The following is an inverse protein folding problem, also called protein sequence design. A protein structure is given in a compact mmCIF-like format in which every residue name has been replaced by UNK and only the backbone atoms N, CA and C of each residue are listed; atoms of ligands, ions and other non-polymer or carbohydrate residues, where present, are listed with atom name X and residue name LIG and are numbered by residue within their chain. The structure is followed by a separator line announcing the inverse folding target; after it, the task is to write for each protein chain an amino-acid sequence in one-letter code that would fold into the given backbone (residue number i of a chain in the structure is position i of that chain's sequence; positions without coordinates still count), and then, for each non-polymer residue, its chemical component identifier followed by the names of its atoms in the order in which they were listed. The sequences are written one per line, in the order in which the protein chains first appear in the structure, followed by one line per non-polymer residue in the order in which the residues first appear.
data_IF_984870116891
#
_entry.id   IF_984870116891
#
_cell.length_a   1.000
_cell.length_b   1.000
_cell.length_c   1.000
_cell.angle_alpha   90.00
_cell.angle_beta   90.00
_cell.angle_gamma   90.00
#
_symmetry.space_group_name_H-M   'P 1'
#
loop_
_entity.id
_entity.type
_entity.pdbx_description
1 polymer ?
#
# COMPACT_ATOMS: atom_id res chain seq x y z
N UNK A 1 26.84 29.05 -8.50
CA UNK A 1 27.61 28.43 -9.25
C UNK A 1 26.74 27.38 -9.99
N UNK A 2 27.00 26.50 -10.79
CA UNK A 2 26.03 25.51 -11.45
C UNK A 2 25.87 24.15 -10.46
N UNK A 3 26.73 23.77 -10.10
CA UNK A 3 26.73 22.70 -8.80
C UNK A 3 25.52 23.22 -7.45
N UNK A 4 25.58 24.48 -7.05
CA UNK A 4 24.65 24.65 -5.66
C UNK A 4 23.18 24.54 -6.25
N UNK A 5 23.18 25.27 -7.90
CA UNK A 5 21.69 25.23 -8.47
C UNK A 5 21.22 23.61 -8.73
N UNK A 6 22.83 23.01 -9.47
CA UNK A 6 21.33 21.86 -9.54
C UNK A 6 21.38 20.52 -8.13
N UNK A 7 21.96 21.44 -7.14
CA UNK A 7 21.76 20.41 -5.81
C UNK A 7 20.89 20.84 -5.11
N UNK A 8 20.20 21.95 -5.97
CA UNK A 8 18.92 22.34 -5.27
C UNK A 8 19.19 23.76 -4.30
N UNK A 9 20.15 24.30 -3.76
CA UNK A 9 20.27 25.68 -3.48
C UNK A 9 19.98 26.84 -3.75
N UNK A 10 19.00 27.54 -2.98
CA UNK A 10 18.38 28.91 -3.60
C UNK A 10 18.86 29.76 -2.97
N UNK A 11 20.17 29.94 -2.67
CA UNK A 11 21.13 31.16 -2.44
C UNK A 11 21.16 31.28 -4.12
N UNK A 12 20.42 32.20 -4.72
CA UNK A 12 21.19 33.50 -5.61
C UNK A 12 19.90 33.97 -6.60
N UNK A 13 19.94 34.95 -6.98
CA UNK A 13 19.07 35.68 -8.16
C UNK A 13 17.97 34.87 -8.91
N UNK A 14 17.95 33.96 -9.10
CA UNK A 14 16.96 33.00 -9.53
C UNK A 14 15.57 32.60 -8.66
N UNK A 15 15.27 33.46 -8.00
CA UNK A 15 14.11 33.65 -6.84
C UNK A 15 12.67 34.23 -7.90
N UNK A 16 12.38 33.26 -9.16
CA UNK A 16 11.26 33.53 -9.55
C UNK A 16 10.40 32.15 -9.38
N UNK A 17 9.18 31.94 -8.87
CA UNK A 17 8.32 30.92 -8.81
C UNK A 17 7.71 30.76 -10.08
N UNK A 18 7.64 29.32 -10.23
CA UNK A 18 6.89 28.53 -10.92
C UNK A 18 7.07 29.07 -12.66
N UNK A 19 7.31 28.23 -13.02
CA UNK A 19 7.09 28.07 -14.82
C UNK A 19 6.23 27.03 -14.57
N UNK A 20 5.16 26.81 -15.30
CA UNK A 20 4.04 25.89 -15.76
C UNK A 20 4.77 24.49 -16.07
N UNK A 21 5.59 24.82 -17.14
CA UNK A 21 6.46 23.48 -17.68
C UNK A 21 7.98 23.18 -16.88
N UNK A 22 7.48 21.63 -16.57
CA UNK A 22 8.57 20.89 -15.81
C UNK A 22 9.62 20.72 -16.64
N UNK A 23 10.66 21.31 -16.97
CA UNK A 23 11.76 20.81 -18.03
C UNK A 23 12.37 19.50 -17.00
N UNK A 24 13.18 19.03 -17.88
CA UNK A 24 13.83 17.89 -17.03
C UNK A 24 14.92 18.53 -16.22
N UNK A 25 15.72 19.04 -16.25
CA UNK A 25 16.57 19.46 -14.98
C UNK A 25 15.82 20.31 -14.29
N UNK A 26 14.79 21.46 -13.92
CA UNK A 26 14.29 21.55 -13.23
C UNK A 26 13.46 20.59 -12.11
N UNK A 27 12.95 19.01 -12.85
CA UNK A 27 12.78 17.74 -12.36
C UNK A 27 13.92 17.06 -11.42
N UNK A 28 15.35 17.46 -12.11
CA UNK A 28 16.30 16.83 -11.68
C UNK A 28 16.77 17.78 -10.74
N UNK A 29 16.47 19.04 -10.43
CA UNK A 29 16.76 19.70 -9.24
C UNK A 29 15.83 19.23 -8.11
N UNK A 30 14.63 19.53 -8.13
CA UNK A 30 13.60 18.89 -7.19
C UNK A 30 14.21 17.67 -6.57
N UNK A 31 14.31 16.19 -7.67
CA UNK A 31 14.40 15.23 -7.31
C UNK A 31 15.80 15.21 -6.50
N UNK A 32 16.97 16.12 -6.71
CA UNK A 32 18.05 15.74 -6.01
C UNK A 32 17.78 16.54 -4.81
N UNK A 33 17.23 17.57 -4.68
CA UNK A 33 17.08 18.51 -3.05
C UNK A 33 16.68 17.48 -2.59
N UNK A 34 15.21 16.67 -2.69
CA UNK A 34 14.57 15.88 -1.98
C UNK A 34 15.32 14.78 -1.83
N UNK A 35 16.27 14.09 -2.39
CA UNK A 35 17.17 12.99 -1.85
C UNK A 35 18.01 13.35 -1.41
N UNK A 36 18.76 14.89 -1.42
CA UNK A 36 20.13 15.29 -0.58
C UNK A 36 21.06 14.74 -1.46
N UNK A 37 21.11 14.79 -2.91
CA UNK A 37 22.29 14.46 -4.19
C UNK A 37 22.68 15.89 -4.32
N UNK A 38 24.55 16.15 -3.99
CA UNK A 38 24.92 16.89 -4.61
C UNK A 38 25.78 16.83 -5.80
N UNK A 39 25.71 17.50 -6.66
CA UNK A 39 26.44 17.69 -8.11
C UNK A 39 27.87 18.93 -7.93
N UNK A 40 28.56 17.87 -8.21
CA UNK A 40 29.80 18.47 -8.39
C UNK A 40 30.18 18.22 -10.02
N UNK A 41 30.81 19.83 -11.03
CA UNK A 41 31.24 19.95 -12.01
C UNK A 41 32.86 19.88 -11.82
N UNK A 42 33.91 18.64 -12.71
CA UNK A 42 35.11 19.22 -12.38
C UNK A 42 35.22 19.32 -13.94
N UNK A 43 35.88 20.07 -14.50
CA UNK A 43 36.27 20.32 -15.84
C UNK A 43 35.01 20.08 -16.97
N UNK A 44 34.02 21.02 -16.46
CA UNK A 44 32.74 20.67 -17.28
C UNK A 44 31.75 19.50 -17.12
N UNK A 45 32.46 17.90 -16.43
CA UNK A 45 32.16 16.80 -16.38
C UNK A 45 31.04 16.58 -15.12
N UNK A 46 30.10 16.23 -14.89
CA UNK A 46 29.14 16.21 -13.67
C UNK A 46 29.43 14.90 -12.97
N UNK A 47 29.58 15.25 -12.25
CA UNK A 47 29.55 14.03 -11.11
C UNK A 47 28.50 14.06 -9.85
N UNK A 48 27.80 13.22 -9.13
CA UNK A 48 26.87 12.79 -8.30
C UNK A 48 27.60 12.55 -7.15
N UNK A 49 27.18 13.14 -6.07
CA UNK A 49 27.57 12.73 -4.66
C UNK A 49 26.20 12.45 -3.94
N UNK A 50 26.33 11.16 -3.32
CA UNK A 50 25.39 11.13 -2.59
C UNK A 50 26.00 10.32 -1.65
N UNK A 51 25.67 10.83 -0.37
CA UNK A 51 26.23 10.43 1.17
C UNK A 51 27.47 9.95 0.60
N UNK A 52 27.96 8.22 1.09
CA UNK A 52 29.37 7.83 0.81
C UNK A 52 30.05 7.91 -0.97
N UNK A 53 28.94 7.70 -1.71
CA UNK A 53 29.24 7.34 -2.86
C UNK A 53 29.65 8.47 -4.06
N UNK A 54 30.63 8.49 -4.70
CA UNK A 54 30.43 9.46 -5.72
C UNK A 54 30.04 8.79 -7.44
N UNK A 55 29.21 9.30 -8.13
CA UNK A 55 28.73 8.80 -9.19
C UNK A 55 29.03 9.49 -10.11
N UNK A 56 29.82 9.31 -11.16
CA UNK A 56 30.14 9.81 -12.59
C UNK A 56 29.63 9.02 -13.39
N UNK A 57 29.62 9.98 -15.13
CA UNK A 57 28.89 9.87 -15.80
C UNK A 57 28.94 8.60 -16.58
N UNK A 58 29.90 7.84 -16.30
CA UNK A 58 30.43 6.18 -17.13
C UNK A 58 29.02 5.40 -16.14
N UNK A 59 28.95 5.88 -14.92
CA UNK A 59 28.36 4.90 -14.51
C UNK A 59 26.65 4.95 -14.46
N UNK A 60 26.18 5.65 -15.95
CA UNK A 60 24.65 6.15 -15.63
C UNK A 60 23.84 4.91 -15.51
N UNK A 61 23.91 3.83 -15.99
CA UNK A 61 23.26 2.34 -15.41
C UNK A 61 23.32 2.27 -14.03
N UNK A 62 24.46 2.12 -13.40
CA UNK A 62 24.42 1.66 -11.72
C UNK A 62 23.76 3.02 -11.30
N UNK A 63 24.19 4.54 -11.43
CA UNK A 63 23.57 5.77 -10.93
C UNK A 63 22.48 5.27 -10.16
N UNK A 64 21.13 4.92 -11.10
CA UNK A 64 19.91 4.55 -10.37
C UNK A 64 19.87 3.75 -9.77
N UNK A 65 20.37 2.29 -10.41
CA UNK A 65 20.45 1.07 -9.23
C UNK A 65 21.16 1.32 -7.90
N UNK A 66 22.37 2.03 -7.74
CA UNK A 66 23.13 2.25 -6.65
C UNK A 66 22.30 3.46 -5.55
N UNK A 67 21.60 3.79 -5.73
CA UNK A 67 20.47 4.86 -5.13
C UNK A 67 19.53 4.24 -4.71
N UNK A 68 18.99 3.99 -5.52
CA UNK A 68 17.62 2.94 -5.00
C UNK A 68 17.80 1.84 -3.95
N UNK A 69 18.88 1.25 -4.77
CA UNK A 69 19.68 -0.22 -4.04
C UNK A 69 20.05 0.73 -2.02
N UNK A 70 20.54 1.56 -1.99
CA UNK A 70 21.08 2.56 -0.85
C UNK A 70 20.00 2.63 -0.23
N UNK A 71 18.62 3.61 -0.64
CA UNK A 71 17.67 4.31 -0.38
C UNK A 71 16.76 3.20 0.45
N UNK A 72 16.60 1.70 -0.22
CA UNK A 72 16.08 0.45 -0.09
C UNK A 72 16.47 -0.03 1.50
N UNK A 73 17.67 -0.35 1.42
CA UNK A 73 18.66 -0.79 2.42
C UNK A 73 18.45 -0.08 4.29
N UNK A 74 18.44 1.51 3.20
CA UNK A 74 18.50 2.20 4.68
C UNK A 74 17.22 2.63 5.40
N UNK A 75 15.83 2.01 4.11
CA UNK A 75 14.87 1.86 4.79
C UNK A 75 14.37 0.68 5.60
N UNK A 76 14.95 -0.37 5.29
CA UNK A 76 15.03 -1.47 5.36
C UNK A 76 15.40 -1.51 7.14
N UNK A 77 16.78 -0.78 6.97
CA UNK A 77 17.21 -0.80 8.61
C UNK A 77 16.78 -0.22 9.68
N UNK A 78 15.95 1.01 9.15
CA UNK A 78 14.88 2.09 9.61
C UNK A 78 14.31 1.64 10.28
N UNK A 79 13.02 0.23 9.52
CA UNK A 79 12.08 -0.38 10.12
C UNK A 79 12.54 -1.35 11.06
N UNK A 80 14.26 -2.60 10.66
CA UNK A 80 14.57 -3.14 11.68
C UNK A 80 14.85 -2.11 12.58
N UNK A 81 15.05 -1.71 13.00
CA UNK A 81 15.39 -0.10 14.12
C UNK A 81 13.84 -0.31 15.12
N UNK A 82 12.84 -0.02 14.20
CA UNK A 82 11.46 0.09 15.15
C UNK A 82 11.13 -0.80 15.63
N UNK A 83 10.93 -0.55 17.33
CA UNK A 83 10.51 -1.57 18.80
C UNK A 83 9.12 -2.47 18.01
N UNK A 84 8.23 -2.13 17.12
CA UNK A 84 7.21 -2.95 17.01
C UNK A 84 7.49 -4.02 15.85
N UNK A 85 8.91 -4.39 15.11
CA UNK A 85 9.08 -4.45 14.22
C UNK A 85 9.47 -6.41 14.25
N UNK A 86 9.99 -6.54 15.60
CA UNK A 86 10.01 -7.99 15.76
C UNK A 86 9.26 -9.02 15.66
N UNK A 87 8.22 -9.04 15.89
CA UNK A 87 7.55 -10.67 16.65
C UNK A 87 6.74 -10.69 14.78
N UNK A 88 6.87 -9.97 13.79
CA UNK A 88 6.43 -9.96 12.43
C UNK A 88 7.67 -10.94 11.58
N UNK A 89 8.65 -10.26 11.60
CA UNK A 89 10.34 -11.07 11.04
C UNK A 89 10.24 -12.29 12.00
N UNK A 90 9.84 -12.35 13.21
CA UNK A 90 10.07 -13.19 14.64
C UNK A 90 9.33 -14.54 13.39
N UNK A 91 8.18 -14.26 13.23
CA UNK A 91 6.87 -15.44 12.41
C UNK A 91 7.34 -15.83 11.09
N UNK A 92 8.20 -14.93 10.18
CA UNK A 92 8.23 -14.91 9.55
C UNK A 92 9.61 -15.99 9.01
N UNK A 93 10.35 -15.95 9.95
CA UNK A 93 11.39 -17.56 10.09
C UNK A 93 10.90 -18.62 10.30
N UNK A 94 9.36 -18.87 10.71
CA UNK A 94 8.59 -19.78 10.73
C UNK A 94 8.50 -20.61 9.19
N UNK A 95 8.71 -19.60 8.76
CA UNK A 95 7.51 -19.95 6.59
C UNK A 95 8.98 -20.74 6.15
N UNK A 96 10.44 -20.98 6.28
CA UNK A 96 11.60 -21.13 5.84
C UNK A 96 11.69 -22.46 6.27
N UNK A 97 12.04 -23.18 5.37
CA UNK A 97 12.18 -24.88 4.84
C UNK A 97 13.89 -25.27 5.43
N UNK A 98 13.83 -24.95 7.06
CA UNK A 98 15.54 -25.93 7.18
C UNK A 98 14.88 -25.41 8.47
N UNK A 99 15.64 -26.31 9.87
CA UNK A 99 15.69 -25.93 11.24
C UNK A 99 16.66 -25.74 11.63
N UNK A 100 17.12 -23.71 11.64
CA UNK A 100 18.07 -23.62 13.01
C UNK A 100 17.83 -23.90 14.04
N UNK A 101 18.31 -24.76 14.15
CA UNK A 101 18.37 -25.74 15.50
C UNK A 101 18.96 -24.85 16.67
N UNK A 102 19.88 -23.71 15.90
CA UNK A 102 20.48 -22.93 17.08
C UNK A 102 19.37 -21.65 18.31
N UNK A 103 18.10 -21.29 16.96
CA UNK A 103 17.08 -20.55 17.56
C UNK A 103 15.95 -21.10 18.23
N UNK A 104 15.58 -21.98 18.33
CA UNK A 104 14.67 -22.77 18.64
C UNK A 104 14.74 -22.95 20.08
N UNK A 105 15.69 -22.70 20.63
CA UNK A 105 15.64 -22.61 22.84
C UNK A 105 15.65 -21.71 23.34
N UNK A 106 15.76 -20.27 22.02
CA UNK A 106 15.44 -18.67 22.54
C UNK A 106 14.34 -18.65 22.56
N UNK A 107 13.18 -19.12 21.71
CA UNK A 107 11.73 -18.73 20.80
C UNK A 107 10.67 -19.14 21.66
N UNK A 108 10.79 -20.18 22.38
CA UNK A 108 9.89 -20.59 23.29
C UNK A 108 8.90 -20.13 24.17
N UNK A 109 9.48 -19.21 25.06
CA UNK A 109 8.99 -18.23 26.41
C UNK A 109 8.26 -16.65 25.30
N UNK A 110 8.49 -16.60 24.47
CA UNK A 110 7.76 -15.32 23.59
C UNK A 110 6.17 -15.40 23.83
N UNK A 111 5.87 -14.52 24.57
CA UNK A 111 4.83 -14.33 24.31
C UNK A 111 3.75 -14.15 23.30
N UNK A 112 2.71 -14.75 22.64
CA UNK A 112 2.58 -14.81 21.47
C UNK A 112 1.51 -13.79 21.08
N UNK A 113 0.72 -13.19 22.10
CA UNK A 113 -0.52 -12.26 21.92
C UNK A 113 0.14 -11.19 21.13
N UNK A 114 -1.45 -10.57 20.78
CA UNK A 114 -1.20 -9.08 19.84
C UNK A 114 -0.91 -8.18 21.06
N UNK A 115 0.32 -7.21 20.67
CA UNK A 115 1.05 -6.74 21.26
C UNK A 115 0.02 -5.56 21.74
N UNK A 116 -1.10 -4.87 20.69
CA UNK A 116 -2.03 -4.16 20.60
C UNK A 116 -3.52 -4.53 21.34
N UNK A 117 -3.89 -5.74 21.16
CA UNK A 117 -5.28 -5.75 21.63
C UNK A 117 -5.22 -7.11 22.73
N UNK A 118 -3.96 -7.83 22.67
CA UNK A 118 -4.03 -9.44 23.80
C UNK A 118 -4.50 -10.11 22.68
N UNK A 119 -4.87 -10.50 21.71
CA UNK A 119 -5.29 -11.43 21.25
C UNK A 119 -4.37 -12.76 20.83
N UNK A 120 -4.78 -13.80 21.27
CA UNK A 120 -4.20 -15.36 21.55
C UNK A 120 -2.73 -15.28 20.88
N UNK A 121 -2.63 -14.87 19.10
CA UNK A 121 -1.56 -14.73 18.33
C UNK A 121 -1.22 -13.18 17.48
N UNK A 122 -0.43 -12.85 17.51
CA UNK A 122 0.11 -11.65 16.58
C UNK A 122 0.53 -11.90 15.44
N UNK A 123 -0.51 -12.74 14.62
CA UNK A 123 -0.46 -13.19 13.03
C UNK A 123 -0.33 -11.91 11.92
N UNK A 124 0.24 -11.83 10.79
CA UNK A 124 -0.16 -10.72 9.72
C UNK A 124 -1.56 -10.48 9.79
N UNK A 125 -2.26 -11.24 9.59
CA UNK A 125 -3.81 -11.78 9.32
C UNK A 125 -4.20 -11.04 10.30
N UNK A 126 -4.29 -11.26 11.50
CA UNK A 126 -4.53 -10.71 12.90
C UNK A 126 -4.34 -8.99 12.57
N UNK A 127 -3.22 -8.68 12.67
CA UNK A 127 -2.71 -7.26 12.55
C UNK A 127 -3.61 -6.31 11.50
N UNK A 128 -3.60 -7.03 10.33
CA UNK A 128 -4.18 -6.06 8.98
C UNK A 128 -5.51 -6.78 9.04
N UNK A 129 -6.21 -7.45 9.33
CA UNK A 129 -7.79 -7.32 8.85
C UNK A 129 -8.48 -7.56 10.28
N UNK A 130 -7.69 -8.41 11.68
CA UNK A 130 -9.00 -9.23 13.04
C UNK A 130 -8.33 -8.13 14.22
N UNK A 131 -7.67 -7.66 14.27
CA UNK A 131 -7.02 -6.33 15.80
C UNK A 131 -7.69 -5.23 15.56
N UNK A 132 -8.84 -5.46 16.69
CA UNK A 132 -9.75 -4.47 16.58
C UNK A 132 -9.21 -3.00 17.07
N UNK A 133 -8.50 -3.18 17.35
CA UNK A 133 -7.29 -1.44 17.38
C UNK A 133 -6.57 -0.78 16.33
N UNK A 134 -7.07 -1.44 15.04
CA UNK A 134 -6.64 -0.95 13.68
C UNK A 134 -8.06 -1.06 12.95
N UNK A 135 -9.32 -1.11 13.30
CA UNK A 135 -10.11 -1.25 12.74
C UNK A 135 -10.71 -0.06 12.00
N UNK A 136 -10.48 1.50 12.21
CA UNK A 136 -10.48 2.59 11.57
C UNK A 136 -9.23 2.51 10.44
N UNK A 137 -8.06 2.01 10.27
CA UNK A 137 -7.22 1.27 9.18
C UNK A 137 -8.14 0.41 7.90
N UNK A 138 -8.91 -0.37 8.82
CA UNK A 138 -9.55 -1.65 7.93
C UNK A 138 -10.95 -0.32 7.11
N UNK A 139 -11.27 0.36 7.98
CA UNK A 139 -12.42 0.99 7.19
C UNK A 139 -12.14 2.08 6.45
N UNK A 140 -10.90 2.55 6.31
CA UNK A 140 -10.41 3.30 5.41
C UNK A 140 -9.59 2.53 4.22
N UNK A 141 -9.78 1.40 4.22
CA UNK A 141 -8.93 0.55 3.07
C UNK A 141 -10.42 0.08 2.71
N UNK A 142 -11.53 -0.67 3.00
CA UNK A 142 -12.64 -0.36 2.70
C UNK A 142 -13.09 0.74 1.75
N UNK A 143 -13.37 1.60 2.41
CA UNK A 143 -14.07 2.98 2.20
C UNK A 143 -13.23 3.50 0.59
N UNK A 144 -12.23 3.43 0.75
CA UNK A 144 -11.17 3.60 -0.53
C UNK A 144 -11.72 2.66 -1.42
N UNK A 145 -12.10 1.58 -1.21
CA UNK A 145 -12.18 0.64 -2.91
C UNK A 145 -13.87 0.80 -2.88
N UNK A 146 -14.80 1.17 -1.95
CA UNK A 146 -15.70 1.94 -2.28
C UNK A 146 -15.85 3.20 -3.18
N UNK A 147 -15.26 3.78 -2.65
CA UNK A 147 -14.95 5.23 -3.15
C UNK A 147 -14.57 5.26 -4.93
N UNK A 148 -13.61 4.16 -5.26
CA UNK A 148 -13.44 4.73 -6.15
C UNK A 148 -14.23 3.32 -7.21
N UNK A 149 -15.02 2.32 -6.42
CA UNK A 149 -16.32 1.80 -7.00
C UNK A 149 -17.15 2.69 -7.54
N UNK A 150 -17.85 3.54 -6.50
CA UNK A 150 -19.00 4.33 -6.73
C UNK A 150 -18.42 5.09 -8.07
N UNK A 151 -16.81 5.70 -7.85
CA UNK A 151 -16.58 7.08 -9.29
C UNK A 151 -16.56 6.13 -10.18
N UNK A 152 -16.50 4.79 -10.68
CA UNK A 152 -16.33 3.99 -11.74
C UNK A 152 -17.83 3.81 -12.26
N UNK A 153 -18.45 3.01 -11.06
CA UNK A 153 -20.00 2.49 -11.29
C UNK A 153 -21.04 3.71 -12.02
N UNK A 154 -20.57 5.52 -11.55
CA UNK A 154 -21.64 6.04 -11.68
C UNK A 154 -21.57 6.95 -12.90
N UNK A 155 -20.42 6.70 -13.74
CA UNK A 155 -20.23 6.78 -15.32
C UNK A 155 -21.25 5.77 -15.92
N UNK A 156 -21.43 4.44 -15.30
CA UNK A 156 -22.03 3.82 -16.18
C UNK A 156 -23.60 2.91 -15.88
N UNK A 157 -24.11 4.12 -14.76
CA UNK A 157 -25.49 3.85 -14.47
C UNK A 157 -25.95 4.65 -13.25
N UNK A 158 -26.72 4.60 -11.99
CA UNK A 158 -27.60 4.67 -11.36
C UNK A 158 -27.22 4.37 -10.10
N UNK A 159 -26.67 5.10 -9.12
CA UNK A 159 -26.24 4.56 -7.55
C UNK A 159 -27.64 5.13 -6.80
N UNK A 160 -28.14 3.88 -6.79
CA UNK A 160 -28.97 3.95 -5.75
C UNK A 160 -29.30 4.20 -4.34
N UNK A 161 -28.39 3.30 -3.95
CA UNK A 161 -27.61 4.16 -2.57
C UNK A 161 -26.49 3.53 -2.12
N UNK A 162 -25.93 4.10 -0.99
CA UNK A 162 -24.56 3.81 -0.52
C UNK A 162 -24.71 3.83 1.31
N UNK A 163 -23.66 2.47 1.63
CA UNK A 163 -24.06 2.36 2.82
C UNK A 163 -25.11 2.47 3.68
N UNK A 164 -26.40 2.25 3.21
CA UNK A 164 -27.60 2.95 3.96
C UNK A 164 -28.20 1.48 4.00
N UNK A 165 -29.16 1.23 5.34
CA UNK A 165 -30.11 0.25 5.84
C UNK A 165 -31.13 0.11 4.82
N UNK A 166 -31.92 -1.63 4.52
CA UNK A 166 -32.86 -1.81 3.75
C UNK A 166 -34.02 -1.60 4.87
N UNK A 167 -34.57 -0.96 4.13
CA UNK A 167 -35.96 -1.31 5.10
C UNK A 167 -36.59 -2.35 5.62
N UNK A 168 -37.08 -2.63 6.81
CA UNK A 168 -37.44 -4.01 7.28
C UNK A 168 -36.33 -4.96 7.67
N UNK A 169 -34.95 -4.96 7.37
CA UNK A 169 -34.04 -5.50 7.26
C UNK A 169 -32.78 -5.12 7.78
N UNK A 170 -31.92 -5.97 8.94
CA UNK A 170 -30.78 -5.37 9.42
C UNK A 170 -29.67 -5.74 8.61
N UNK A 171 -29.58 -5.24 7.40
CA UNK A 171 -28.70 -5.07 6.00
C UNK A 171 -28.39 -3.87 5.79
N UNK A 172 -27.01 -3.92 5.67
CA UNK A 172 -26.40 -2.67 4.85
C UNK A 172 -25.68 -2.96 3.91
N UNK A 173 -25.76 -2.83 2.31
CA UNK A 173 -25.15 -3.53 1.50
C UNK A 173 -24.35 -1.93 1.27
N UNK A 174 -22.89 -2.04 0.84
CA UNK A 174 -21.75 -1.04 0.85
C UNK A 174 -22.28 0.10 -0.36
N UNK A 175 -22.85 -0.58 -1.62
CA UNK A 175 -23.35 -0.14 -2.60
C UNK A 175 -24.22 -1.11 -3.33
N UNK A 176 -25.34 -0.05 -3.54
CA UNK A 176 -27.12 -0.72 -4.47
C UNK A 176 -26.56 0.10 -5.78
N UNK A 177 -26.82 -0.60 -6.97
CA UNK A 177 -26.22 -0.08 -8.26
C UNK A 177 -27.24 -0.50 -9.42
N UNK A 178 -27.92 0.57 -10.26
CA UNK A 178 -28.76 0.02 -11.11
C UNK A 178 -28.13 0.31 -12.46
N UNK A 179 -28.09 -0.53 -13.57
CA UNK A 179 -27.61 -0.59 -14.67
C UNK A 179 -29.03 -1.14 -15.97
N UNK A 180 -29.15 0.02 -16.74
CA UNK A 180 -30.83 -0.34 -17.58
C UNK A 180 -31.94 -0.97 -16.23
N UNK A 181 -32.38 -2.12 -16.82
CA UNK A 181 -33.19 -2.99 -15.87
C UNK A 181 -32.90 -3.72 -14.53
N UNK A 182 -31.43 -3.67 -14.59
CA UNK A 182 -30.74 -4.62 -13.74
C UNK A 182 -30.38 -4.07 -12.05
N UNK A 183 -30.75 -4.45 -10.76
CA UNK A 183 -30.34 -4.08 -9.55
C UNK A 183 -29.11 -4.73 -9.58
N UNK A 184 -27.80 -4.63 -8.78
CA UNK A 184 -26.52 -5.07 -8.23
C UNK A 184 -26.66 -4.52 -7.23
N UNK A 185 -26.35 -5.35 -5.92
CA UNK A 185 -26.15 -5.50 -4.62
C UNK A 185 -24.76 -5.73 -4.88
N UNK A 186 -23.55 -5.06 -4.26
CA UNK A 186 -22.45 -4.70 -3.96
C UNK A 186 -21.75 -4.98 -2.66
N UNK A 187 -20.91 -5.57 -2.20
CA UNK A 187 -20.54 -5.45 -0.86
C UNK A 187 -19.30 -5.78 -1.09
N UNK A 188 -18.55 -5.30 -0.24
CA UNK A 188 -16.88 -5.21 -0.49
C UNK A 188 -16.38 -5.50 0.68
N UNK A 189 -15.62 -6.72 0.32
CA UNK A 189 -14.33 -6.98 1.42
C UNK A 189 -13.37 -7.01 0.91
N UNK A 190 -12.26 -6.78 2.41
CA UNK A 190 -10.71 -7.06 2.22
C UNK A 190 -10.43 -8.20 3.08
N UNK A 191 -10.64 -9.34 3.07
CA UNK A 191 -10.11 -10.34 3.41
C UNK A 191 -8.41 -10.12 3.15
N UNK A 192 -8.04 -11.18 4.45
CA UNK A 192 -6.26 -11.49 4.35
C UNK A 192 -6.05 -12.26 3.03
N UNK A 193 -5.03 -12.31 2.48
CA UNK A 193 -4.40 -13.02 1.36
C UNK A 193 -3.62 -14.05 1.51
N UNK A 194 -4.82 -15.41 1.93
CA UNK A 194 -4.47 -16.62 2.56
C UNK A 194 -4.57 -17.69 1.93
N UNK A 195 -4.41 -17.89 0.44
CA UNK A 195 -4.63 -17.88 -0.62
C UNK A 195 -6.12 -18.29 -1.41
N UNK A 196 -6.40 -18.55 -2.38
CA UNK A 196 -7.59 -18.53 -3.07
C UNK A 196 -8.87 -19.14 -2.06
N UNK A 197 -9.15 -20.04 -1.14
CA UNK A 197 -9.99 -20.48 -0.83
C UNK A 197 -10.60 -19.17 0.17
N UNK A 198 -9.70 -18.42 0.74
CA UNK A 198 -10.30 -17.43 1.63
C UNK A 198 -11.12 -16.11 1.21
N UNK A 199 -10.81 -15.76 -0.38
CA UNK A 199 -11.21 -15.16 -0.96
C UNK A 199 -12.84 -16.02 -1.32
N UNK A 200 -12.66 -17.00 -1.96
CA UNK A 200 -14.13 -17.56 -2.43
C UNK A 200 -14.60 -17.97 -0.95
N UNK A 201 -14.52 -18.18 -0.08
CA UNK A 201 -15.03 -18.03 1.58
C UNK A 201 -15.66 -16.78 1.88
N UNK A 202 -14.50 -15.82 2.03
CA UNK A 202 -15.10 -14.65 2.21
C UNK A 202 -16.38 -13.99 1.30
N UNK A 203 -16.64 -14.53 -0.18
CA UNK A 203 -17.59 -14.32 -1.13
C UNK A 203 -18.71 -14.68 -0.73
N UNK A 204 -18.59 -16.19 -0.40
CA UNK A 204 -19.90 -17.32 0.17
C UNK A 204 -20.67 -16.45 1.60
N UNK A 205 -19.39 -16.27 2.17
CA UNK A 205 -20.42 -15.70 3.41
C UNK A 205 -21.12 -14.12 2.76
N UNK A 206 -20.72 -13.28 1.97
CA UNK A 206 -21.25 -12.23 1.48
C UNK A 206 -22.59 -12.30 0.96
N UNK A 207 -22.73 -13.86 0.07
CA UNK A 207 -23.56 -14.38 -0.30
C UNK A 207 -24.91 -14.89 0.47
N UNK A 208 -24.61 -15.29 1.40
CA UNK A 208 -25.36 -15.74 2.46
C UNK A 208 -26.07 -15.03 3.10
N UNK A 209 -25.23 -13.53 3.34
CA UNK A 209 -25.64 -12.69 4.44
C UNK A 209 -26.92 -12.03 3.31
N UNK A 210 -26.37 -11.81 2.22
CA UNK A 210 -27.35 -10.88 1.10
C UNK A 210 -28.56 -11.60 0.50
N UNK A 211 -28.30 -13.26 0.59
CA UNK A 211 -29.40 -13.56 -0.03
C UNK A 211 -31.44 -13.28 0.16
N UNK A 212 -31.30 -13.12 1.52
CA UNK A 212 -32.83 -12.44 1.57
C UNK A 212 -33.16 -11.20 0.57
N UNK A 213 -31.95 -10.72 0.07
CA UNK A 213 -32.43 -9.33 -0.97
C UNK A 213 -32.75 -9.61 -1.94
N UNK A 214 -32.09 -11.21 -2.39
CA UNK A 214 -32.39 -11.25 -3.85
C UNK A 214 -34.67 -11.34 -4.25
N UNK A 215 -35.22 -11.84 -3.41
CA UNK A 215 -36.32 -11.76 -3.56
C UNK A 215 -37.33 -10.33 -4.10
N UNK A 216 -36.32 -9.64 -3.34
CA UNK A 216 -36.79 -7.91 -3.18
C UNK A 216 -36.44 -6.95 -4.35
N UNK A 217 -35.08 -7.78 -4.89
CA UNK A 217 -34.21 -6.90 -6.01
C UNK A 217 -34.25 -8.18 -7.34
N UNK A 218 -34.64 -7.60 -8.52
CA UNK A 218 -35.07 -8.51 -9.85
C UNK A 218 -33.42 -8.11 -10.35
N UNK A 219 -32.43 -8.70 -9.73
CA UNK A 219 -31.12 -8.39 -9.44
C UNK A 219 -30.01 -9.34 -9.66
N UNK A 220 -29.20 -9.15 -10.90
CA UNK A 220 -28.20 -10.00 -10.49
C UNK A 220 -26.87 -9.36 -9.63
N UNK A 221 -26.40 -10.07 -8.27
CA UNK A 221 -25.59 -10.10 -7.54
C UNK A 221 -24.08 -10.11 -7.58
N UNK A 222 -23.68 -9.19 -8.30
CA UNK A 222 -22.59 -9.34 -8.48
C UNK A 222 -21.29 -8.76 -7.46
N UNK A 223 -21.26 -9.99 -6.26
CA UNK A 223 -20.05 -9.58 -5.40
C UNK A 223 -18.82 -9.82 -5.77
N UNK A 224 -18.08 -8.26 -5.64
CA UNK A 224 -16.57 -7.94 -5.70
C UNK A 224 -15.86 -8.64 -4.83
N UNK A 225 -14.89 -9.59 -4.88
CA UNK A 225 -13.76 -9.46 -3.88
C UNK A 225 -12.58 -9.38 -4.51
N UNK A 226 -12.19 -8.03 -3.59
CA UNK A 226 -10.91 -7.33 -3.99
C UNK A 226 -9.77 -8.23 -3.78
N UNK A 227 -8.85 -8.42 -4.53
CA UNK A 227 -7.70 -9.38 -3.73
C UNK A 227 -6.59 -7.49 -3.43
N UNK A 228 -6.17 -7.38 -1.92
CA UNK A 228 -5.96 -6.32 -1.36
C UNK A 228 -4.53 -6.24 -1.75
N UNK A 229 -4.15 -5.59 -3.47
CA UNK A 229 -3.08 -5.02 -2.96
C UNK A 229 -2.98 -3.76 -2.59
N UNK A 230 -2.35 -4.14 -1.29
CA UNK A 230 -1.24 -2.86 -0.56
C UNK A 230 -0.23 -2.34 -1.89
N UNK A 231 -0.66 -1.12 -2.00
CA UNK A 231 0.12 -0.72 -2.79
C UNK A 231 1.10 -0.09 -1.77
N UNK A 232 2.23 -1.23 -1.91
CA UNK A 232 3.34 -0.64 -1.12
C UNK A 232 4.83 -1.58 -2.04
N UNK A 233 5.16 -0.68 -3.07
CA UNK A 233 6.36 -0.97 -3.63
C UNK A 233 6.80 -2.53 -3.91
N UNK A 234 5.83 -2.52 -5.32
CA UNK A 234 7.04 -3.09 -6.77
C UNK A 234 6.27 -3.21 -7.69
N UNK A 235 6.27 -1.83 -8.55
CA UNK A 235 6.20 -1.47 -9.85
C UNK A 235 6.17 -2.74 -10.56
N UNK A 236 5.16 -3.18 -11.63
CA UNK A 236 5.61 -4.27 -12.69
C UNK A 236 6.60 -4.04 -13.56
N UNK A 237 7.75 -4.93 -13.64
CA UNK A 237 8.65 -5.16 -14.11
C UNK A 237 8.10 -5.07 -15.54
N UNK A 238 8.47 -4.55 -16.72
CA UNK A 238 7.99 -4.49 -17.88
C UNK A 238 9.74 -5.30 -18.42
#
# INVERSE_FOLDING_TARGET
MLSDFMSGDIGGDFSTTSNKFSNTWTVGRVASRRLGIQWIFQDSVPSLVFRDMTLKVNHRRKILFSIRDRLRTSRVDTLHRKKNQGKVLELVSWLLPAPISSLTGLLQDSDQRCRRCGFQQETLAHVLNHCSRYSHAWQLRHNAIVDRLVAALGRRGEILSCNQAVAGLDLRPDIVFKKGTDIFIIDVTCPFENRKSAFSQARANKIAKYDPLLPVARADTAHCAYPCWSTGLLGPRK
#
